data_IF_683894517256
#
_entry.id   IF_683894517256
#
_cell.length_a   1.000
_cell.length_b   1.000
_cell.length_c   1.000
_cell.angle_alpha   90.00
_cell.angle_beta   90.00
_cell.angle_gamma   90.00
#
_symmetry.space_group_name_H-M   'P 1'
#
loop_
_entity.id
_entity.type
_entity.pdbx_description
1 polymer ?
#
# COMPACT_ATOMS: atom_id res chain seq x y z
N UNK A 1 11.76 82.14 0.44
CA UNK A 1 13.30 81.48 0.48
C UNK A 1 13.10 79.94 0.98
N UNK A 2 13.77 79.60 -0.07
CA UNK A 2 14.35 78.01 0.43
C UNK A 2 12.99 76.68 0.67
N UNK A 3 13.00 75.78 0.35
CA UNK A 3 13.41 74.79 -0.05
C UNK A 3 13.83 73.78 0.83
N UNK A 4 14.11 72.17 0.22
CA UNK A 4 14.31 71.20 1.31
C UNK A 4 13.31 70.81 2.70
N UNK A 5 12.97 69.33 2.48
CA UNK A 5 13.36 68.01 2.25
C UNK A 5 12.09 66.92 1.58
N UNK A 6 11.89 66.90 0.78
CA UNK A 6 11.65 65.47 0.33
C UNK A 6 12.48 64.21 0.47
N UNK A 7 12.13 62.75 1.03
CA UNK A 7 12.58 61.75 0.82
C UNK A 7 12.84 60.95 1.92
N UNK A 8 11.66 59.99 2.43
CA UNK A 8 12.28 58.61 2.30
C UNK A 8 11.34 57.73 2.39
N UNK A 9 10.22 57.23 1.92
CA UNK A 9 10.41 55.44 1.59
C UNK A 9 9.70 54.44 2.54
N UNK A 10 8.59 54.06 1.94
CA UNK A 10 8.44 53.14 0.79
C UNK A 10 6.89 52.42 1.40
N UNK A 11 5.65 52.42 1.16
CA UNK A 11 4.77 51.67 1.27
C UNK A 11 5.48 51.24 -0.69
N UNK A 12 6.19 49.74 -0.77
CA UNK A 12 5.54 49.12 -1.70
C UNK A 12 4.45 48.39 -1.31
N UNK A 13 3.32 49.30 -2.50
CA UNK A 13 1.66 48.56 -2.76
C UNK A 13 2.18 47.34 -4.03
N UNK A 14 2.39 46.40 -2.98
CA UNK A 14 2.34 45.23 -4.29
C UNK A 14 0.58 44.97 -5.26
N UNK A 15 1.10 45.55 -6.54
CA UNK A 15 -0.14 45.65 -7.63
C UNK A 15 -0.28 43.90 -7.96
N UNK A 16 -1.98 43.64 -7.39
CA UNK A 16 -2.44 42.87 -7.71
C UNK A 16 -2.07 41.58 -8.88
N UNK A 17 -1.13 42.30 -9.82
CA UNK A 17 -0.66 41.58 -10.63
C UNK A 17 0.45 41.01 -10.52
N UNK A 18 1.02 40.86 -9.32
CA UNK A 18 1.99 39.53 -9.02
C UNK A 18 1.28 38.66 -8.23
N UNK A 19 0.35 38.58 -7.48
CA UNK A 19 -0.53 37.72 -6.98
C UNK A 19 -0.94 36.91 -7.72
N UNK A 20 -0.80 36.64 -9.33
CA UNK A 20 -1.48 35.83 -10.48
C UNK A 20 -0.17 34.94 -10.69
N UNK A 21 0.55 35.69 -10.77
CA UNK A 21 2.31 34.71 -11.23
C UNK A 21 2.76 33.59 -10.22
N UNK A 22 2.41 33.73 -8.73
CA UNK A 22 2.62 33.31 -7.77
C UNK A 22 1.68 32.22 -7.89
N UNK A 23 0.10 32.05 -8.53
CA UNK A 23 -0.83 30.70 -8.06
C UNK A 23 -0.36 30.04 -9.22
N UNK A 24 -0.09 30.21 -11.16
CA UNK A 24 0.22 29.81 -11.64
C UNK A 24 1.48 29.06 -11.58
N UNK A 25 2.44 29.23 -11.19
CA UNK A 25 3.91 28.87 -10.66
C UNK A 25 3.59 27.59 -9.55
N UNK A 26 2.41 28.12 -8.83
CA UNK A 26 2.33 26.71 -7.86
C UNK A 26 1.24 25.59 -8.07
N UNK A 27 0.33 26.29 -9.29
CA UNK A 27 -0.34 25.02 -9.93
C UNK A 27 0.31 24.27 -10.45
N UNK A 28 1.63 24.64 -11.66
CA UNK A 28 2.26 24.13 -12.42
C UNK A 28 2.93 22.79 -11.85
N UNK A 29 3.63 23.31 -10.42
CA UNK A 29 4.51 22.48 -9.75
C UNK A 29 3.48 21.23 -9.09
N UNK A 30 2.26 21.51 -8.64
CA UNK A 30 1.42 20.35 -8.31
C UNK A 30 0.74 19.05 -9.27
N UNK A 31 0.67 19.58 -10.76
CA UNK A 31 0.37 19.01 -11.73
C UNK A 31 1.64 17.55 -11.80
N UNK A 32 2.92 18.66 -12.02
CA UNK A 32 4.44 17.67 -12.20
C UNK A 32 4.29 16.89 -10.97
N UNK A 33 3.85 17.01 -9.68
CA UNK A 33 4.59 16.04 -8.56
C UNK A 33 3.08 15.24 -8.93
N UNK A 34 2.02 15.40 -9.03
CA UNK A 34 1.03 14.02 -8.97
C UNK A 34 1.13 13.45 -10.65
N UNK A 35 1.82 13.35 -11.66
CA UNK A 35 2.31 13.03 -12.46
C UNK A 35 3.47 12.09 -12.11
N UNK A 36 4.15 12.29 -11.80
CA UNK A 36 5.47 11.94 -11.52
C UNK A 36 5.85 10.78 -10.29
N UNK A 37 4.25 10.47 -9.41
CA UNK A 37 4.16 9.38 -9.32
C UNK A 37 3.39 7.74 -10.21
N UNK A 38 3.43 8.62 -11.44
CA UNK A 38 2.94 7.38 -12.72
C UNK A 38 4.18 6.69 -13.11
N UNK A 39 5.01 6.88 -12.89
CA UNK A 39 6.52 6.84 -13.65
C UNK A 39 7.05 5.64 -12.90
N UNK A 40 6.96 5.76 -11.72
CA UNK A 40 7.74 4.74 -11.78
C UNK A 40 7.11 3.35 -10.78
N UNK A 41 5.88 3.37 -11.05
CA UNK A 41 5.22 2.22 -10.65
C UNK A 41 3.70 2.14 -11.76
N UNK A 42 4.26 1.16 -12.48
CA UNK A 42 3.59 1.04 -13.98
C UNK A 42 1.87 0.88 -13.02
N UNK A 43 1.32 1.11 -14.21
CA UNK A 43 -0.35 1.01 -13.70
C UNK A 43 -0.46 0.25 -13.12
N UNK A 44 -1.95 -0.21 -12.22
CA UNK A 44 -1.92 -1.09 -10.95
C UNK A 44 -2.93 -2.17 -12.17
N UNK A 45 -2.01 -3.39 -12.41
CA UNK A 45 -2.64 -4.63 -13.54
C UNK A 45 -3.88 -5.13 -13.09
N UNK A 46 -5.04 -4.61 -13.45
CA UNK A 46 -6.49 -5.13 -13.11
C UNK A 46 -6.02 -6.37 -13.42
N UNK A 47 -6.95 -6.77 -11.93
CA UNK A 47 -6.95 -8.55 -11.42
C UNK A 47 -7.38 -9.08 -12.87
N UNK A 48 -6.68 -9.78 -13.73
CA UNK A 48 -6.97 -10.74 -14.83
C UNK A 48 -6.53 -12.20 -13.99
N UNK A 49 -7.75 -12.75 -14.47
CA UNK A 49 -7.79 -14.38 -13.96
C UNK A 49 -6.86 -15.30 -14.09
N UNK A 50 -5.34 -15.01 -14.51
CA UNK A 50 -3.71 -14.93 -14.76
C UNK A 50 -3.26 -14.66 -13.45
N UNK A 51 -3.63 -14.21 -12.25
CA UNK A 51 -2.46 -14.21 -11.40
C UNK A 51 -2.25 -15.48 -10.86
N UNK A 52 -1.43 -16.14 -10.43
CA UNK A 52 -0.93 -16.68 -9.29
C UNK A 52 0.40 -16.60 -8.27
N UNK A 53 0.48 -17.45 -7.26
CA UNK A 53 1.59 -17.14 -6.36
C UNK A 53 2.22 -18.22 -6.57
N UNK A 54 3.62 -18.05 -7.10
CA UNK A 54 4.60 -18.83 -7.40
C UNK A 54 5.24 -19.44 -6.30
N UNK A 55 5.75 -18.40 -5.21
CA UNK A 55 6.76 -18.52 -4.04
C UNK A 55 5.93 -17.93 -2.63
N UNK A 56 6.14 -18.64 -1.84
CA UNK A 56 6.23 -17.93 -0.36
C UNK A 56 7.27 -18.35 0.37
N UNK A 57 7.95 -17.53 1.36
CA UNK A 57 9.03 -17.51 2.22
C UNK A 57 8.73 -17.27 3.18
N UNK A 58 8.99 -17.55 3.97
CA UNK A 58 8.61 -17.52 5.32
C UNK A 58 9.73 -17.36 6.61
N UNK A 59 10.05 -16.06 7.30
CA UNK A 59 11.73 -15.88 7.89
C UNK A 59 10.96 -17.39 8.92
N UNK A 60 10.56 -17.42 9.40
CA UNK A 60 9.99 -18.63 10.16
C UNK A 60 8.99 -19.20 10.29
N UNK A 61 8.63 -20.48 10.75
CA UNK A 61 7.35 -21.32 10.59
C UNK A 61 6.86 -20.85 12.28
N UNK A 62 7.43 -20.77 12.86
CA UNK A 62 7.30 -20.99 14.46
C UNK A 62 7.62 -19.60 15.01
N UNK A 63 6.39 -18.30 15.97
CA UNK A 63 6.71 -17.15 15.92
C UNK A 63 6.21 -17.05 17.69
N UNK A 64 6.50 -16.04 18.49
CA UNK A 64 6.25 -15.84 19.24
C UNK A 64 4.50 -15.56 19.58
N UNK A 65 3.35 -15.65 20.26
CA UNK A 65 2.21 -15.08 20.58
C UNK A 65 2.06 -13.90 21.31
N UNK A 66 3.21 -12.98 21.02
CA UNK A 66 3.54 -11.60 22.51
C UNK A 66 2.94 -10.52 21.87
N UNK A 67 1.80 -10.57 21.01
CA UNK A 67 1.04 -9.06 20.11
C UNK A 67 2.92 -8.38 19.38
N UNK A 68 4.06 -8.53 19.38
CA UNK A 68 5.14 -8.23 18.81
C UNK A 68 5.51 -9.11 17.22
N UNK A 69 5.97 -8.08 16.60
CA UNK A 69 6.62 -8.78 15.23
C UNK A 69 7.86 -9.33 15.42
N UNK A 70 7.86 -10.65 15.08
CA UNK A 70 8.95 -11.76 14.95
C UNK A 70 9.25 -12.12 13.85
N UNK A 71 8.37 -11.82 12.42
CA UNK A 71 8.68 -12.48 11.54
C UNK A 71 7.85 -11.94 10.04
N UNK A 72 8.45 -12.46 8.98
CA UNK A 72 7.85 -11.87 7.70
C UNK A 72 7.33 -12.89 6.82
N UNK A 73 5.85 -12.91 5.81
CA UNK A 73 6.01 -13.29 5.09
C UNK A 73 6.01 -12.93 3.66
N UNK A 74 7.01 -13.49 2.51
CA UNK A 74 6.97 -12.84 1.46
C UNK A 74 6.40 -13.64 0.37
N UNK A 75 5.62 -12.67 -0.46
CA UNK A 75 4.48 -13.79 -1.22
C UNK A 75 5.20 -12.73 -2.37
N UNK A 76 5.36 -14.03 -3.56
CA UNK A 76 5.52 -13.54 -4.59
C UNK A 76 4.20 -13.89 -5.82
N UNK A 77 4.11 -13.25 -6.70
CA UNK A 77 2.94 -12.94 -7.74
C UNK A 77 3.64 -12.85 -8.99
N UNK A 78 2.97 -13.99 -9.97
CA UNK A 78 3.06 -13.91 -11.36
C UNK A 78 2.05 -14.30 -11.85
N UNK A 79 2.19 -13.58 -13.59
CA UNK A 79 1.36 -13.58 -14.50
C UNK A 79 1.15 -15.56 -14.68
N UNK A 80 0.43 -16.17 -14.60
CA UNK A 80 -0.25 -17.41 -14.96
C UNK A 80 0.34 -18.03 -16.34
N UNK A 81 0.07 -17.22 -17.22
CA UNK A 81 0.82 -17.35 -18.99
C UNK A 81 2.03 -17.11 -19.05
N UNK A 82 2.63 -15.86 -18.43
CA UNK A 82 4.11 -16.04 -18.79
C UNK A 82 5.29 -16.15 -17.93
N UNK A 83 4.49 -16.53 -16.59
CA UNK A 83 5.07 -16.38 -15.19
C UNK A 83 6.12 -15.65 -15.13
N UNK A 84 5.83 -14.23 -15.46
CA UNK A 84 6.22 -12.95 -15.03
C UNK A 84 5.69 -11.90 -13.66
N UNK A 85 6.98 -11.86 -13.56
CA UNK A 85 6.54 -10.73 -12.05
C UNK A 85 5.13 -9.61 -12.14
N UNK A 86 4.31 -9.58 -11.40
CA UNK A 86 3.40 -8.33 -11.83
C UNK A 86 3.21 -7.73 -10.47
N UNK A 87 4.01 -6.04 -11.06
CA UNK A 87 3.63 -5.05 -10.06
C UNK A 87 2.25 -4.52 -9.83
N UNK A 88 2.30 -3.97 -8.86
CA UNK A 88 1.76 -3.13 -8.43
C UNK A 88 -0.11 -4.11 -7.90
N UNK A 89 -0.29 -5.20 -8.24
CA UNK A 89 -1.15 -6.00 -7.85
C UNK A 89 -1.25 -5.79 -5.84
N UNK A 90 -3.17 -5.24 -5.50
CA UNK A 90 -3.36 -5.61 -4.15
C UNK A 90 -3.01 -7.18 -3.27
N UNK A 91 -2.22 -6.98 -2.90
CA UNK A 91 -2.33 -8.18 -1.94
C UNK A 91 -2.84 -8.29 -0.58
N UNK A 92 -3.69 -8.98 0.03
CA UNK A 92 -4.40 -9.69 1.40
C UNK A 92 -4.47 -10.89 1.41
N UNK A 93 -4.37 -10.97 2.83
CA UNK A 93 -4.50 -12.43 3.65
C UNK A 93 -5.44 -12.47 4.31
N UNK A 94 -6.15 -13.45 4.32
CA UNK A 94 -7.52 -13.90 5.31
C UNK A 94 -7.35 -15.31 6.10
N UNK A 95 -7.40 -15.11 7.10
CA UNK A 95 -7.22 -15.93 8.37
C UNK A 95 -8.12 -16.99 7.64
N UNK A 96 -8.07 -18.29 7.74
CA UNK A 96 -9.03 -19.25 7.43
C UNK A 96 -9.89 -19.60 8.14
N UNK A 97 -9.50 -19.91 9.49
CA UNK A 97 -10.46 -19.98 10.66
C UNK A 97 -10.82 -18.72 11.27
N UNK A 98 -12.69 -18.63 11.34
CA UNK A 98 -13.10 -17.53 11.58
C UNK A 98 -12.87 -17.21 13.08
N UNK A 99 -13.09 -17.95 13.60
CA UNK A 99 -12.91 -17.89 15.02
C UNK A 99 -11.43 -17.11 15.84
N UNK A 100 -10.52 -17.06 14.92
CA UNK A 100 -9.16 -16.49 15.07
C UNK A 100 -8.84 -15.53 14.42
N UNK A 101 -9.96 -14.88 13.97
CA UNK A 101 -10.00 -13.36 13.62
C UNK A 101 -10.66 -12.56 14.72
N UNK A 102 -9.37 -11.76 15.17
CA UNK A 102 -9.97 -11.39 16.35
C UNK A 102 -9.77 -9.64 15.92
N UNK A 103 -10.27 -8.48 16.52
CA UNK A 103 -9.95 -7.41 16.48
C UNK A 103 -8.00 -6.76 16.63
N UNK A 104 -7.26 -7.69 16.91
CA UNK A 104 -6.15 -7.16 17.38
C UNK A 104 -5.59 -7.38 16.15
N UNK A 105 -5.78 -8.30 15.67
CA UNK A 105 -5.02 -9.14 14.33
C UNK A 105 -6.16 -8.91 12.83
N UNK A 106 -6.94 -8.40 12.99
CA UNK A 106 -7.94 -8.56 12.00
C UNK A 106 -8.38 -6.74 11.34
N UNK A 107 -8.57 -6.84 10.43
CA UNK A 107 -8.95 -5.06 9.72
C UNK A 107 -10.19 -5.59 8.74
N UNK A 108 -11.55 -5.52 8.76
CA UNK A 108 -12.90 -5.81 7.61
C UNK A 108 -12.83 -7.27 7.53
N UNK A 109 -12.13 -8.34 8.43
CA UNK A 109 -12.15 -9.39 8.30
C UNK A 109 -10.94 -10.10 7.27
N UNK A 110 -9.94 -9.32 7.64
CA UNK A 110 -8.62 -9.44 6.44
C UNK A 110 -7.52 -9.33 8.01
N UNK A 111 -6.29 -10.26 8.07
CA UNK A 111 -5.48 -10.07 8.12
C UNK A 111 -4.77 -8.33 8.16
N UNK A 112 -4.73 -8.32 9.53
CA UNK A 112 -3.94 -6.67 9.50
C UNK A 112 -3.05 -6.60 11.11
N UNK A 113 -1.52 -6.91 10.46
CA UNK A 113 -0.73 -6.23 11.74
C UNK A 113 -0.47 -4.89 11.87
N UNK A 114 -0.83 -4.02 10.65
CA UNK A 114 -1.10 -2.61 11.39
C UNK A 114 -2.39 -1.98 11.32
N UNK A 115 -2.67 -1.21 12.20
CA UNK A 115 -4.14 -0.24 12.02
C UNK A 115 -4.56 0.06 10.68
N UNK A 116 -6.35 -0.40 10.10
CA UNK A 116 -6.64 0.66 8.74
C UNK A 116 -6.14 -0.15 7.69
N UNK A 117 -4.78 -1.09 7.90
CA UNK A 117 -3.95 -1.51 6.57
C UNK A 117 -4.35 -3.27 6.13
N UNK A 118 -5.32 -3.78 5.87
CA UNK A 118 -5.34 -5.29 4.96
C UNK A 118 -4.62 -5.39 3.86
N UNK A 119 -3.81 -4.39 3.06
CA UNK A 119 -3.96 -4.96 1.98
C UNK A 119 -2.45 -4.24 1.43
N UNK A 120 -2.07 -4.69 0.72
CA UNK A 120 -0.61 -4.15 0.44
C UNK A 120 -0.01 -4.58 -1.20
N UNK A 121 0.86 -3.68 -2.02
CA UNK A 121 1.03 -3.78 -3.01
C UNK A 121 2.25 -4.88 -3.27
N UNK A 122 2.25 -5.58 -4.49
CA UNK A 122 3.64 -6.03 -5.09
C UNK A 122 4.90 -4.87 -5.65
N UNK A 123 5.97 -5.18 -4.97
CA UNK A 123 7.05 -4.53 -6.34
C UNK A 123 7.90 -4.75 -7.15
N UNK A 124 8.37 -4.11 -7.93
CA UNK A 124 9.49 -4.34 -9.12
C UNK A 124 9.64 -5.95 -9.42
N UNK A 125 9.83 -6.50 -8.27
CA UNK A 125 9.64 -7.78 -8.41
C UNK A 125 8.48 -9.28 -8.18
N UNK A 126 7.54 -8.43 -8.29
CA UNK A 126 6.23 -8.99 -7.67
C UNK A 126 6.05 -9.70 -6.63
N UNK A 127 6.62 -8.73 -5.23
CA UNK A 127 6.59 -9.58 -4.06
C UNK A 127 6.05 -8.57 -3.16
N UNK A 128 5.67 -8.90 -2.40
CA UNK A 128 4.62 -8.43 -1.06
C UNK A 128 5.19 -8.58 0.29
N UNK A 129 5.46 -8.02 0.79
CA UNK A 129 5.82 -8.68 2.51
C UNK A 129 4.75 -8.38 3.26
N UNK A 130 4.62 -9.04 4.31
CA UNK A 130 3.39 -9.34 5.76
C UNK A 130 4.68 -9.32 6.95
N UNK A 131 4.23 -8.72 7.86
CA UNK A 131 4.98 -8.67 8.79
C UNK A 131 3.76 -9.77 9.69
N UNK A 132 4.64 -10.48 10.34
CA UNK A 132 3.62 -11.93 11.29
C UNK A 132 3.58 -11.30 12.53
N UNK A 133 2.30 -11.68 13.02
CA UNK A 133 2.20 -10.82 14.49
C UNK A 133 0.65 -11.36 14.97
N UNK A 134 0.47 -12.01 16.27
CA UNK A 134 -0.47 -12.89 17.00
C UNK A 134 0.01 -12.70 18.61
N UNK A 135 -1.46 -12.14 19.47
CA UNK A 135 -1.36 -12.15 20.16
C UNK A 135 -1.97 -13.65 21.16
N UNK A 136 -2.24 -14.50 19.56
CA UNK A 136 -3.35 -15.49 20.11
C UNK A 136 -2.21 -17.13 19.25
N UNK A 137 -1.83 -17.33 20.72
CA UNK A 137 -1.12 -19.01 20.55
C UNK A 137 -2.08 -19.75 19.83
N UNK A 138 -2.00 -20.19 18.72
CA UNK A 138 -2.81 -20.97 17.86
C UNK A 138 -1.90 -21.21 16.63
N UNK A 139 -1.66 -22.44 15.65
CA UNK A 139 -2.01 -22.54 14.07
C UNK A 139 -2.31 -21.39 13.66
N UNK A 140 -2.36 -20.70 12.87
CA UNK A 140 -3.08 -19.55 11.81
C UNK A 140 -2.57 -19.93 10.24
N UNK A 141 -3.55 -20.70 9.73
CA UNK A 141 -3.62 -20.49 8.41
C UNK A 141 -4.10 -19.36 7.91
N UNK A 142 -3.42 -19.38 6.40
CA UNK A 142 -3.25 -18.00 5.70
C UNK A 142 -4.22 -17.96 4.17
N UNK A 143 -4.98 -17.68 3.96
CA UNK A 143 -5.33 -17.74 2.73
C UNK A 143 -5.18 -16.59 1.65
N UNK A 144 -4.42 -16.79 0.62
CA UNK A 144 -3.86 -15.29 -0.42
C UNK A 144 -4.63 -14.51 -1.37
N UNK A 145 -4.99 -13.25 -0.98
CA UNK A 145 -6.18 -13.08 -2.18
C UNK A 145 -5.57 -12.04 -3.02
N UNK A 146 -5.68 -11.78 -3.80
CA UNK A 146 -5.75 -10.20 -5.22
C UNK A 146 -6.42 -9.46 -4.99
N UNK A 147 -7.04 -8.24 -4.91
CA UNK A 147 -7.28 -7.47 -4.63
C UNK A 147 -7.86 -6.51 -6.09
N UNK A 148 -8.84 -5.99 -6.19
CA UNK A 148 -8.72 -5.19 -7.31
C UNK A 148 -9.62 -3.61 -6.82
N UNK A 149 -8.77 -2.67 -6.73
CA UNK A 149 -9.45 -1.45 -5.83
C UNK A 149 -10.46 -0.58 -6.70
N UNK A 150 -10.16 -1.43 -8.28
CA UNK A 150 -11.71 -0.63 -9.12
C UNK A 150 -12.66 -1.07 -9.12
N UNK A 151 -12.91 -2.54 -8.73
CA UNK A 151 -14.48 -2.91 -8.82
C UNK A 151 -14.84 -2.73 -7.34
N UNK A 152 -15.85 -2.68 -7.34
CA UNK A 152 -16.41 -2.05 -6.32
C UNK A 152 -17.66 -3.30 -5.38
N UNK A 153 -17.89 -3.98 -6.40
CA UNK A 153 -18.75 -5.48 -6.33
C UNK A 153 -17.85 -7.19 -6.34
N UNK A 154 -18.95 -7.80 -6.74
CA UNK A 154 -18.33 -9.20 -7.41
C UNK A 154 -17.19 -9.15 -8.50
N UNK A 155 -16.37 -10.04 -7.83
CA UNK A 155 -15.00 -9.99 -8.46
C UNK A 155 -14.04 -9.05 -8.05
N UNK A 156 -14.12 -8.06 -6.48
CA UNK A 156 -13.26 -7.07 -6.12
C UNK A 156 -12.33 -8.24 -5.69
N UNK A 157 -12.20 -9.39 -4.65
CA UNK A 157 -11.03 -10.28 -3.58
C UNK A 157 -11.30 -11.53 -5.21
N UNK A 158 -10.01 -11.94 -5.59
CA UNK A 158 -9.98 -13.32 -6.51
C UNK A 158 -8.97 -14.32 -4.95
N UNK A 159 -9.04 -15.58 -4.75
CA UNK A 159 -8.55 -16.16 -4.21
C UNK A 159 -6.83 -16.67 -5.01
N UNK A 160 -6.26 -16.83 -4.75
CA UNK A 160 -4.80 -17.19 -5.69
C UNK A 160 -4.75 -18.97 -5.15
N UNK A 161 -5.26 -19.59 -5.08
CA UNK A 161 -5.99 -21.01 -4.71
C UNK A 161 -4.10 -21.48 -3.67
N UNK A 162 -3.57 -20.92 -3.24
CA UNK A 162 -2.28 -21.26 -1.98
C UNK A 162 -2.89 -20.87 -1.11
N UNK A 163 -2.15 -21.19 0.23
CA UNK A 163 -2.17 -20.94 1.84
C UNK A 163 -0.64 -21.60 2.49
N UNK A 164 -0.37 -20.73 2.98
CA UNK A 164 0.41 -21.20 4.49
C UNK A 164 -0.16 -21.30 5.91
N UNK A 165 0.62 -22.01 6.56
CA UNK A 165 0.69 -22.14 8.28
C UNK A 165 1.38 -21.23 8.99
N UNK A 166 1.18 -20.80 9.80
CA UNK A 166 2.22 -19.71 11.35
C UNK A 166 2.02 -20.54 12.13
N UNK A 167 2.81 -20.99 12.98
CA UNK A 167 2.62 -21.68 14.14
C UNK A 167 2.82 -20.34 15.70
N UNK A 168 1.93 -19.90 16.27
CA UNK A 168 2.24 -18.83 17.16
C UNK A 168 2.31 -19.61 18.72
N UNK A 169 3.93 -19.45 19.33
CA UNK A 169 3.29 -20.05 20.60
C UNK A 169 3.68 -18.95 21.78
#
# INVERSE_FOLDING_TARGET
MQHLFHHLRRDRSYSSHERWGVVVALGILTILISAGGFILFGNPAASASSLAVTDIRLTSQTLPADGANHGQATITISDKKTDQAVVGVWVGLQIVNPVLRGVANSYLGWYSPEPQRAFYQTDVNGQVQFPLISEIAADIEYAIYAANPELKNDNKYQELDRRFTVTFK
#
